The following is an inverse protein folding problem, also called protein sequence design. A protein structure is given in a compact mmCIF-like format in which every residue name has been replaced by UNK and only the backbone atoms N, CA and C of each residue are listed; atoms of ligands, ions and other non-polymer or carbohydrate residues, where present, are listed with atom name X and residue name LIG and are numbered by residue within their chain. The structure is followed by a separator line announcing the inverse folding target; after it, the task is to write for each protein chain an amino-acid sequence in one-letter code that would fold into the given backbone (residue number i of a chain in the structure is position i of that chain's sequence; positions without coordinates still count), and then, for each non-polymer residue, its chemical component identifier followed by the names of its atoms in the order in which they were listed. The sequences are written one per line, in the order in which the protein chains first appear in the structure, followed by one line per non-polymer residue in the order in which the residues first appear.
data_IF_507626462965
#
_entry.id   IF_507626462965
#
_cell.length_a   1.000
_cell.length_b   1.000
_cell.length_c   1.000
_cell.angle_alpha   90.00
_cell.angle_beta   90.00
_cell.angle_gamma   90.00
#
_symmetry.space_group_name_H-M   'P 1'
#
loop_
_entity.id
_entity.type
_entity.pdbx_description
1 polymer ?
#
# COMPACT_ATOMS: atom_id res chain seq x y z
N UNK A 1 -2.06 -0.51 -4.91
CA UNK A 1 -2.61 -1.51 -4.14
C UNK A 1 -2.31 -1.28 -2.86
N UNK A 2 -3.01 -1.42 -1.59
CA UNK A 2 -2.57 -0.79 -0.19
C UNK A 2 -2.87 -2.03 0.46
N UNK A 3 -2.29 -1.90 1.82
CA UNK A 3 -3.02 -3.20 2.96
C UNK A 3 -2.59 -2.37 3.91
N UNK A 4 -4.09 -2.47 4.59
CA UNK A 4 -4.26 -1.38 5.94
C UNK A 4 -4.21 -2.79 7.00
N UNK A 5 -3.41 -2.34 8.16
CA UNK A 5 -3.29 -2.75 9.20
C UNK A 5 -3.87 -2.15 10.16
N UNK A 6 -5.38 -3.02 10.98
CA UNK A 6 -6.30 -2.68 12.21
C UNK A 6 -5.80 -3.26 13.37
N UNK A 7 -6.37 -2.52 14.60
CA UNK A 7 -6.37 -3.50 15.54
C UNK A 7 -8.00 -4.48 15.68
N UNK A 8 -7.65 -5.75 16.06
CA UNK A 8 -8.99 -6.44 16.34
C UNK A 8 -10.04 -6.05 16.96
N UNK A 9 -8.90 -5.13 18.69
CA UNK A 9 -9.87 -4.87 19.88
C UNK A 9 -10.80 -3.41 19.11
N UNK A 10 -10.38 -2.61 18.62
CA UNK A 10 -10.54 -0.96 18.94
C UNK A 10 -11.59 -1.05 17.31
N UNK A 11 -11.04 -1.71 16.21
CA UNK A 11 -10.98 -1.41 15.03
C UNK A 11 -10.46 -0.36 13.90
N UNK A 12 -9.96 0.95 15.20
CA UNK A 12 -8.70 1.27 14.51
C UNK A 12 -7.60 0.92 13.12
N UNK A 13 -7.25 1.82 12.44
CA UNK A 13 -6.55 1.65 11.63
C UNK A 13 -5.13 2.15 11.98
N UNK A 14 -3.84 1.47 12.18
CA UNK A 14 -2.45 1.42 12.50
C UNK A 14 -1.38 1.89 11.60
N UNK A 15 -1.56 1.39 10.55
CA UNK A 15 -0.87 1.62 9.36
C UNK A 15 -1.31 1.46 8.20
N UNK A 16 -0.93 2.01 7.41
CA UNK A 16 -1.38 1.03 5.37
C UNK A 16 -0.11 1.47 4.54
N UNK A 17 0.28 0.29 4.46
CA UNK A 17 1.54 0.10 3.58
C UNK A 17 0.78 0.40 2.06
N UNK A 18 1.83 0.83 1.75
CA UNK A 18 0.78 1.50 -0.28
C UNK A 18 2.01 1.13 -1.28
N UNK A 19 1.16 0.18 -2.16
CA UNK A 19 2.34 -0.05 -3.53
C UNK A 19 1.44 0.94 -4.24
N UNK A 20 2.52 1.92 -5.03
CA UNK A 20 1.91 2.48 -5.94
C UNK A 20 2.73 1.81 -7.53
N UNK A 21 2.10 1.65 -8.30
CA UNK A 21 2.43 1.15 -9.48
C UNK A 21 2.02 1.63 -10.87
N UNK A 22 2.71 2.33 -11.77
CA UNK A 22 2.63 2.57 -12.83
C UNK A 22 3.63 1.91 -14.41
N UNK A 23 2.94 1.40 -15.04
CA UNK A 23 3.28 1.08 -16.14
C UNK A 23 3.68 2.10 -17.05
N UNK A 24 4.68 2.03 -17.97
CA UNK A 24 5.45 2.72 -18.74
C UNK A 24 5.71 2.01 -19.94
N UNK A 25 5.32 3.19 -20.85
CA UNK A 25 4.80 2.74 -22.66
C UNK A 25 6.27 2.60 -22.84
N UNK A 26 7.32 1.83 -22.42
CA UNK A 26 9.00 1.76 -22.51
C UNK A 26 8.74 0.48 -23.64
N UNK A 27 9.58 0.20 -24.73
CA UNK A 27 10.52 -0.57 -25.43
C UNK A 27 11.09 -1.48 -24.56
N UNK A 28 11.30 -2.46 -23.69
CA UNK A 28 11.52 -3.21 -22.88
C UNK A 28 13.26 -3.56 -23.78
N UNK A 29 14.12 -3.12 -22.65
CA UNK A 29 15.51 -3.65 -23.47
C UNK A 29 15.85 -5.48 -22.74
N UNK A 30 16.61 -6.21 -23.38
CA UNK A 30 16.85 -7.65 -23.57
C UNK A 30 17.04 -7.89 -21.71
N UNK A 31 17.29 -6.86 -20.93
CA UNK A 31 18.16 -6.28 -19.34
C UNK A 31 16.77 -5.90 -18.43
N UNK A 32 16.03 -5.63 -19.01
CA UNK A 32 14.90 -5.02 -18.08
C UNK A 32 14.22 -6.05 -17.08
N UNK A 33 14.19 -7.49 -17.28
CA UNK A 33 14.00 -7.77 -16.60
C UNK A 33 15.17 -8.41 -15.07
N UNK A 34 16.23 -8.50 -15.63
CA UNK A 34 17.40 -8.52 -14.38
C UNK A 34 17.42 -7.41 -13.70
N UNK A 35 17.09 -6.27 -14.37
CA UNK A 35 17.23 -4.80 -13.44
C UNK A 35 15.85 -4.94 -12.77
N UNK A 36 14.56 -5.35 -13.39
CA UNK A 36 13.27 -5.56 -12.17
C UNK A 36 13.65 -6.80 -10.82
N UNK A 37 14.00 -7.67 -11.01
CA UNK A 37 14.23 -8.49 -10.41
C UNK A 37 15.12 -7.69 -9.01
N UNK A 38 16.08 -7.52 -9.64
CA UNK A 38 17.29 -6.67 -8.89
C UNK A 38 16.28 -5.91 -7.91
N UNK A 39 15.33 -4.90 -8.42
CA UNK A 39 14.69 -3.38 -8.11
C UNK A 39 13.78 -4.23 -6.66
N UNK A 40 13.22 -5.79 -7.31
CA UNK A 40 11.88 -6.07 -6.31
C UNK A 40 12.92 -6.61 -5.46
N UNK A 41 13.81 -6.93 -5.20
CA UNK A 41 14.56 -7.62 -4.53
C UNK A 41 15.28 -6.37 -3.30
N UNK A 42 15.87 -5.34 -4.05
CA UNK A 42 15.97 -3.81 -2.96
C UNK A 42 14.58 -3.84 -1.99
N UNK A 43 13.49 -3.39 -3.03
CA UNK A 43 12.63 -3.02 -2.48
C UNK A 43 12.08 -3.61 -1.11
N UNK A 44 12.04 -5.15 -1.86
CA UNK A 44 11.95 -6.02 -0.16
C UNK A 44 12.68 -6.06 0.88
N UNK A 45 13.47 -5.96 0.36
CA UNK A 45 14.77 -5.93 1.60
C UNK A 45 14.67 -4.34 2.65
N UNK A 46 14.06 -3.52 1.94
CA UNK A 46 14.16 -1.73 2.45
C UNK A 46 12.61 -2.15 3.19
N UNK A 47 11.64 -2.75 2.90
CA UNK A 47 10.43 -3.00 3.18
C UNK A 47 10.39 -3.67 4.27
N UNK A 48 11.15 -4.55 4.49
CA UNK A 48 11.32 -6.11 5.80
C UNK A 48 12.07 -5.17 6.68
N UNK A 49 13.01 -3.99 6.24
CA UNK A 49 13.86 -3.34 7.32
C UNK A 49 12.89 -2.55 8.07
N UNK A 50 12.13 -1.91 7.45
CA UNK A 50 10.86 -0.87 7.83
C UNK A 50 9.73 -1.30 8.79
N UNK A 51 9.16 -2.60 8.35
CA UNK A 51 8.80 -3.39 9.27
C UNK A 51 9.36 -3.79 10.35
N UNK A 52 10.66 -3.89 10.46
CA UNK A 52 11.39 -4.26 11.77
C UNK A 52 11.54 -3.01 12.76
N UNK A 53 11.90 -1.80 11.66
CA UNK A 53 11.60 -0.35 12.37
C UNK A 53 10.51 0.02 13.23
N UNK A 54 9.56 -0.39 12.53
CA UNK A 54 7.95 -0.07 12.94
C UNK A 54 7.62 -1.32 13.02
N UNK A 55 8.14 -2.07 14.06
CA UNK A 55 7.25 -3.03 15.24
C UNK A 55 6.22 -2.07 15.72
N UNK A 56 5.25 -2.73 15.68
CA UNK A 56 3.92 -2.05 17.13
C UNK A 56 4.27 -2.81 18.10
N UNK A 57 4.06 -2.23 19.02
CA UNK A 57 4.45 -2.93 20.20
C UNK A 57 3.17 -3.90 20.78
N UNK A 58 3.47 -4.54 21.40
CA UNK A 58 2.08 -5.24 22.21
C UNK A 58 1.55 -6.60 21.77
N UNK A 59 1.13 -7.45 22.35
CA UNK A 59 0.58 -8.35 22.23
C UNK A 59 -1.07 -8.53 21.64
N UNK A 60 -0.93 -7.42 20.80
CA UNK A 60 -2.36 -7.02 20.15
C UNK A 60 -2.44 -7.86 19.08
N UNK A 61 -3.92 -8.26 18.97
CA UNK A 61 -3.77 -9.28 17.40
C UNK A 61 -4.57 -8.33 16.53
N UNK A 62 -3.88 -8.50 15.18
CA UNK A 62 -4.58 -7.70 14.00
C UNK A 62 -4.92 -7.96 13.10
N UNK A 63 -5.12 -7.87 12.02
CA UNK A 63 -6.08 -7.88 11.09
C UNK A 63 -5.98 -7.08 9.52
N UNK A 64 -5.33 -7.45 8.47
CA UNK A 64 -5.33 -6.61 7.43
C UNK A 64 -6.25 -6.53 6.33
N UNK A 65 -6.90 -5.44 5.88
CA UNK A 65 -7.35 -5.20 4.58
C UNK A 65 -6.37 -5.32 3.48
N UNK A 66 -6.87 -5.39 2.39
CA UNK A 66 -6.36 -5.00 1.05
C UNK A 66 -7.35 -4.31 0.25
N UNK A 67 -6.76 -3.00 -0.35
CA UNK A 67 -7.38 -2.13 -1.39
C UNK A 67 -6.67 -1.74 -2.30
N UNK A 68 -7.44 -1.93 -3.99
CA UNK A 68 -6.89 -1.97 -4.72
C UNK A 68 -7.51 -0.36 -5.56
N UNK A 69 -6.93 0.14 -5.83
CA UNK A 69 -7.30 1.36 -6.59
C UNK A 69 -7.02 1.45 -7.96
N UNK A 70 -8.24 1.36 -8.45
CA UNK A 70 -8.41 1.17 -10.34
C UNK A 70 -7.56 2.65 -10.89
N UNK A 71 -7.21 2.64 -11.88
CA UNK A 71 -7.03 3.69 -12.88
C UNK A 71 -7.99 4.20 -13.43
N UNK A 72 -9.39 3.44 -13.61
CA UNK A 72 -10.52 3.94 -14.31
C UNK A 72 -11.77 3.38 -13.04
N UNK A 73 -12.69 4.26 -13.55
CA UNK A 73 -14.15 4.14 -12.31
C UNK A 73 -14.39 2.30 -11.62
N UNK A 74 -13.90 2.53 -10.59
CA UNK A 74 -14.52 0.80 -10.45
C UNK A 74 -16.09 0.82 -10.46
N UNK A 75 -16.91 1.42 -10.48
CA UNK A 75 -18.68 0.90 -10.35
C UNK A 75 -18.48 0.93 -12.31
N UNK A 76 -17.70 0.96 -13.02
CA UNK A 76 -18.38 0.64 -14.53
C UNK A 76 -18.12 -0.95 -14.49
N UNK A 77 -18.28 -1.86 -14.21
CA UNK A 77 -18.46 -3.67 -14.64
C UNK A 77 -17.48 -3.73 -15.02
N UNK A 78 -17.47 -3.27 -16.46
CA UNK A 78 -16.04 -3.44 -17.29
C UNK A 78 -14.59 -3.35 -17.16
N UNK A 79 -14.54 -2.73 -15.53
CA UNK A 79 -13.43 -2.31 -15.39
C UNK A 79 -13.27 -3.18 -14.21
N UNK A 80 -14.12 -3.76 -13.79
CA UNK A 80 -13.88 -4.32 -12.32
C UNK A 80 -12.95 -6.07 -12.97
N UNK A 81 -12.13 -5.95 -11.74
CA UNK A 81 -11.23 -7.18 -11.12
C UNK A 81 -11.87 -8.22 -12.01
N UNK A 82 -11.41 -8.30 -13.46
CA UNK A 82 -11.67 -10.09 -14.62
C UNK A 82 -11.72 -11.58 -13.00
N UNK A 83 -13.12 -11.66 -12.96
CA UNK A 83 -12.56 -12.72 -12.18
C UNK A 83 -13.04 -13.85 -13.16
N UNK A 84 -12.27 -14.18 -13.88
CA UNK A 84 -12.50 -15.70 -14.69
C UNK A 84 -11.96 -16.90 -13.83
N UNK A 85 -11.45 -16.87 -12.94
CA UNK A 85 -11.14 -17.69 -11.97
C UNK A 85 -11.40 -17.76 -10.42
N UNK A 86 -11.74 -16.42 -10.16
CA UNK A 86 -12.41 -15.88 -8.51
C UNK A 86 -13.53 -15.21 -8.31
N UNK A 87 -14.66 -16.19 -8.42
CA UNK A 87 -16.00 -15.68 -8.27
C UNK A 87 -15.67 -14.34 -6.72
N UNK A 88 -15.82 -13.54 -7.60
CA UNK A 88 -16.77 -12.58 -6.15
C UNK A 88 -15.71 -12.35 -5.19
N UNK A 89 -14.46 -11.85 -5.20
CA UNK A 89 -13.56 -12.22 -4.02
C UNK A 89 -13.54 -10.41 -3.75
N UNK A 90 -13.92 -10.11 -4.73
CA UNK A 90 -13.66 -7.91 -4.31
C UNK A 90 -14.93 -7.53 -4.58
N UNK A 91 -15.06 -6.88 -3.40
CA UNK A 91 -15.94 -5.46 -2.97
C UNK A 91 -15.67 -4.52 -2.98
N UNK A 92 -16.83 -3.01 -3.49
CA UNK A 92 -16.43 -1.93 -3.73
C UNK A 92 -16.00 -1.57 -2.30
N UNK A 93 -15.17 -0.51 -1.73
CA UNK A 93 -14.60 0.10 -0.71
C UNK A 93 -16.22 0.81 -0.40
N UNK A 94 -16.27 0.91 0.85
CA UNK A 94 -17.12 1.89 1.59
C UNK A 94 -16.61 2.95 1.70
N UNK A 95 -17.46 3.97 1.88
CA UNK A 95 -17.19 5.48 2.11
C UNK A 95 -16.64 5.51 3.71
N UNK A 96 -16.45 4.46 4.46
CA UNK A 96 -16.32 4.25 5.84
C UNK A 96 -14.48 3.89 5.78
N UNK A 97 -14.49 2.84 4.72
CA UNK A 97 -13.28 2.62 4.07
C UNK A 97 -12.13 3.51 3.78
N UNK A 98 -12.99 4.79 2.65
CA UNK A 98 -12.44 6.02 2.14
C UNK A 98 -12.02 6.60 3.26
N UNK A 99 -12.41 7.05 4.13
CA UNK A 99 -12.49 7.90 5.33
C UNK A 99 -11.17 7.54 5.43
N UNK A 100 -10.50 6.40 5.60
CA UNK A 100 -9.60 6.04 6.35
C UNK A 100 -8.42 6.38 5.32
N UNK A 101 -8.69 6.80 3.97
CA UNK A 101 -7.63 6.98 2.97
C UNK A 101 -7.74 8.35 2.99
N UNK A 102 -8.45 8.84 3.05
CA UNK A 102 -8.63 10.40 2.93
C UNK A 102 -8.64 11.59 4.18
N UNK A 103 -8.84 11.01 5.51
CA UNK A 103 -9.60 11.63 6.19
C UNK A 103 -9.14 12.14 7.59
N UNK A 104 -7.30 12.59 7.81
CA UNK A 104 -6.33 12.61 8.23
C UNK A 104 -6.07 13.63 7.05
N UNK A 105 -6.13 15.35 7.70
CA UNK A 105 -5.42 16.25 6.90
C UNK A 105 -3.80 16.00 7.32
N UNK A 106 -3.27 15.28 8.67
CA UNK A 106 -2.22 14.55 9.26
C UNK A 106 -1.61 13.57 9.51
N UNK A 107 -1.93 12.64 8.21
CA UNK A 107 -1.48 11.56 8.59
C UNK A 107 0.02 11.38 7.91
N UNK A 108 1.24 10.88 8.56
CA UNK A 108 2.35 10.65 8.27
C UNK A 108 3.15 9.90 7.30
N UNK A 109 3.39 10.39 6.20
CA UNK A 109 4.25 9.21 4.68
C UNK A 109 5.63 9.11 5.44
N UNK A 110 5.87 7.93 5.39
CA UNK A 110 7.58 7.48 5.67
C UNK A 110 7.78 6.35 4.14
N UNK A 111 8.54 6.83 3.34
CA UNK A 111 9.02 6.55 1.74
C UNK A 111 10.00 5.61 2.44
N UNK A 112 9.55 3.69 1.73
CA UNK A 112 10.16 2.90 1.42
C UNK A 112 11.57 2.75 0.25
N UNK A 113 10.35 2.33 -1.06
CA UNK A 113 11.33 2.18 -1.57
C UNK A 113 10.63 3.14 -3.15
N UNK A 114 11.67 3.32 -4.13
CA UNK A 114 11.50 4.00 -5.27
C UNK A 114 12.16 3.61 -6.01
N UNK A 115 11.52 3.83 -7.68
CA UNK A 115 11.93 2.97 -8.53
C UNK A 115 12.33 3.96 -9.50
N UNK A 116 12.92 5.18 -9.33
CA UNK A 116 13.46 5.91 -10.05
C UNK A 116 14.29 6.30 -11.41
N UNK A 117 14.27 5.04 -11.80
CA UNK A 117 14.81 4.73 -13.07
C UNK A 117 14.21 5.21 -14.60
N UNK A 118 14.72 5.62 -15.21
CA UNK A 118 13.63 5.90 -16.46
C UNK A 118 13.67 5.09 -17.32
N UNK A 119 14.91 3.61 -17.25
CA UNK A 119 15.05 2.65 -18.38
C UNK A 119 14.21 1.46 -17.78
N UNK A 120 13.36 1.59 -16.74
CA UNK A 120 12.49 0.54 -16.22
C UNK A 120 11.27 0.42 -17.20
N UNK A 121 9.97 -0.31 -17.21
CA UNK A 121 8.61 -0.19 -18.01
C UNK A 121 7.78 -0.01 -16.66
N UNK A 122 8.62 0.00 -15.43
CA UNK A 122 7.69 -0.32 -14.26
C UNK A 122 8.01 1.52 -13.54
N UNK A 123 7.38 1.89 -12.73
CA UNK A 123 7.51 2.83 -11.87
C UNK A 123 7.22 2.03 -10.44
N UNK A 124 7.82 1.59 -9.55
CA UNK A 124 6.64 1.22 -7.93
C UNK A 124 7.36 2.29 -6.76
N UNK A 125 6.62 2.48 -6.59
CA UNK A 125 6.77 3.29 -4.94
C UNK A 125 6.38 2.64 -3.80
N UNK A 126 6.65 2.55 -2.74
CA UNK A 126 6.48 1.63 -1.40
C UNK A 126 6.51 3.05 -0.55
N UNK A 127 5.39 3.00 0.39
CA UNK A 127 5.74 3.99 1.39
C UNK A 127 4.45 3.61 2.05
N UNK A 128 4.37 3.99 3.65
CA UNK A 128 3.78 3.82 4.68
C UNK A 128 2.58 4.79 5.03
N UNK A 129 1.50 4.96 5.25
CA UNK A 129 0.87 5.91 5.92
C UNK A 129 0.81 5.39 7.00
N UNK A 130 0.92 6.39 8.08
CA UNK A 130 0.55 6.49 10.07
C UNK A 130 -0.62 6.98 9.65
N UNK A 131 -1.82 6.40 10.41
CA UNK A 131 -2.43 7.59 11.11
C UNK A 131 -1.65 8.45 11.95
N UNK A 132 -2.50 9.73 12.34
CA UNK A 132 -1.41 10.11 13.68
C UNK A 132 -1.98 9.72 14.62
N UNK A 133 -1.12 9.40 15.45
CA UNK A 133 -1.06 9.52 16.98
C UNK A 133 -2.43 10.40 17.45
N UNK A 134 -3.39 9.86 18.09
CA UNK A 134 -4.04 10.35 19.09
C UNK A 134 -3.33 11.02 20.21
N UNK A 135 -2.49 11.55 20.37
CA UNK A 135 -1.05 12.73 21.31
C UNK A 135 -2.40 12.17 22.57
N UNK A 136 -1.88 11.18 23.37
CA UNK A 136 -2.07 11.45 24.78
C UNK A 136 -0.58 12.92 24.93
N UNK A 137 -1.03 13.82 24.68
CA UNK A 137 -0.23 14.87 25.38
C UNK A 137 0.66 14.29 26.54
N UNK A 138 1.73 14.92 26.63
CA UNK A 138 2.21 14.65 28.20
C UNK A 138 2.03 15.97 29.02
N UNK A 139 1.02 15.89 29.72
CA UNK A 139 1.05 17.07 30.72
C UNK A 139 2.12 17.16 31.38
N UNK A 140 2.38 18.75 31.38
CA UNK A 140 3.58 19.08 31.96
C UNK A 140 3.65 18.75 33.60
#
# INVERSE_FOLDING_TARGET
MSVAVRSTKTGALLTTCVFELRMLLISAKDDAKDQLDELFRRSLVQLSAAAAAHAFDGNDERIFRMYLRTSEEATVPETLVCEHDIQQSWILATPADAMDDRGSAHASIVPIASSSRPSLPLHLNVYLVQPESSGASPSP
#
